data_IF_816477698771
#
_entry.id   IF_816477698771
#
_cell.length_a   1.000
_cell.length_b   1.000
_cell.length_c   1.000
_cell.angle_alpha   90.00
_cell.angle_beta   90.00
_cell.angle_gamma   90.00
#
_symmetry.space_group_name_H-M   'P 1'
#
loop_
_entity.id
_entity.type
_entity.pdbx_description
1 polymer ?
#
# COMPACT_ATOMS: atom_id res chain seq x y z
N UNK A 1 15.56 -39.89 25.04
CA UNK A 1 14.32 -39.64 24.25
C UNK A 1 13.86 -38.33 24.15
N UNK A 2 14.20 -36.89 23.09
CA UNK A 2 14.05 -35.41 23.45
C UNK A 2 12.98 -35.50 22.60
N UNK A 3 11.80 -34.80 23.01
CA UNK A 3 10.42 -34.40 22.59
C UNK A 3 10.82 -32.75 22.73
N UNK A 4 10.50 -32.60 21.22
CA UNK A 4 10.78 -30.74 21.21
C UNK A 4 10.18 -30.32 19.88
N UNK A 5 9.77 -29.39 19.40
CA UNK A 5 10.35 -28.60 18.23
C UNK A 5 11.64 -28.60 18.04
N UNK A 6 12.16 -29.50 16.54
CA UNK A 6 13.07 -29.88 15.89
C UNK A 6 12.91 -30.05 14.97
N UNK A 7 13.19 -29.51 13.68
CA UNK A 7 13.75 -29.37 12.28
C UNK A 7 14.92 -30.21 12.23
N UNK A 8 14.16 -31.16 11.17
CA UNK A 8 14.96 -32.26 10.58
C UNK A 8 15.72 -31.53 9.52
N UNK A 9 17.21 -31.65 9.43
CA UNK A 9 17.93 -31.23 8.23
C UNK A 9 19.07 -31.84 8.55
N UNK A 10 20.01 -32.86 7.37
CA UNK A 10 21.03 -33.20 6.95
C UNK A 10 21.88 -33.59 8.18
N UNK A 11 22.37 -32.27 8.30
CA UNK A 11 23.73 -32.70 9.54
C UNK A 11 23.33 -32.88 10.81
N UNK A 12 21.94 -32.45 11.18
CA UNK A 12 21.27 -33.32 12.10
C UNK A 12 20.92 -34.67 11.91
N UNK A 13 20.48 -34.92 10.62
CA UNK A 13 20.17 -36.46 10.86
C UNK A 13 21.46 -37.36 11.04
N UNK A 14 22.64 -36.92 10.00
CA UNK A 14 23.55 -37.39 10.55
C UNK A 14 24.29 -37.85 11.92
N UNK A 15 23.92 -36.96 13.12
CA UNK A 15 24.19 -37.12 14.45
C UNK A 15 23.46 -37.72 15.03
N UNK A 16 22.30 -37.47 14.91
CA UNK A 16 20.95 -38.00 15.75
C UNK A 16 19.89 -39.40 14.90
N UNK A 17 19.33 -40.10 15.13
CA UNK A 17 18.12 -41.07 14.92
C UNK A 17 16.70 -40.07 14.81
N UNK A 18 16.20 -39.66 13.75
CA UNK A 18 14.99 -38.85 13.52
C UNK A 18 14.06 -39.38 13.15
N UNK A 19 13.04 -39.28 14.45
CA UNK A 19 11.36 -39.82 13.74
C UNK A 19 11.26 -39.31 12.01
N UNK A 20 10.52 -40.06 11.21
CA UNK A 20 9.40 -39.23 10.41
C UNK A 20 9.09 -37.81 11.07
N UNK A 21 8.73 -36.79 10.36
CA UNK A 21 8.30 -35.30 10.54
C UNK A 21 7.15 -35.74 10.69
N UNK A 22 6.31 -35.60 12.02
CA UNK A 22 4.84 -35.36 11.62
C UNK A 22 4.29 -34.14 11.36
N UNK A 23 5.01 -32.95 11.86
CA UNK A 23 4.82 -32.07 11.13
C UNK A 23 5.35 -30.98 9.64
N UNK A 24 4.52 -30.32 9.25
CA UNK A 24 5.11 -29.88 7.82
C UNK A 24 4.85 -28.08 8.03
N UNK A 25 5.56 -27.07 7.44
CA UNK A 25 5.35 -26.31 7.86
C UNK A 25 5.86 -25.46 6.69
N UNK A 26 5.63 -24.24 5.99
CA UNK A 26 6.19 -23.19 5.16
C UNK A 26 7.07 -22.24 5.98
N UNK A 27 7.65 -21.52 5.06
CA UNK A 27 8.43 -20.37 5.28
C UNK A 27 7.23 -19.09 5.32
N UNK A 28 7.62 -18.29 6.51
CA UNK A 28 5.72 -17.28 6.40
C UNK A 28 7.34 -15.70 6.84
N UNK A 29 6.63 -14.86 5.88
CA UNK A 29 7.09 -13.11 5.57
C UNK A 29 5.79 -12.83 6.89
N UNK A 30 6.60 -12.21 8.08
CA UNK A 30 6.00 -11.43 9.01
C UNK A 30 6.44 -10.08 8.86
N UNK A 31 4.78 -9.49 8.76
CA UNK A 31 4.86 -7.94 8.40
C UNK A 31 3.65 -7.46 9.49
N UNK A 32 3.97 -6.49 9.52
CA UNK A 32 3.01 -5.24 9.94
C UNK A 32 2.09 -5.47 9.33
N UNK A 33 0.48 -5.41 9.79
CA UNK A 33 -0.38 -5.21 8.74
C UNK A 33 -0.58 -4.15 8.52
N UNK A 34 -0.70 -3.55 7.35
CA UNK A 34 -1.39 -3.01 6.81
C UNK A 34 -2.67 -2.97 6.65
N UNK A 35 -3.65 -1.93 7.41
CA UNK A 35 -4.92 -1.19 7.56
C UNK A 35 -5.05 -0.87 6.56
N UNK A 36 -5.89 -2.23 5.92
CA UNK A 36 -6.89 -1.06 4.48
C UNK A 36 -7.82 -0.17 5.13
N UNK A 37 -7.93 1.24 5.22
CA UNK A 37 -8.67 2.56 5.74
C UNK A 37 -10.06 1.29 5.65
N UNK A 38 -10.72 1.56 6.81
CA UNK A 38 -12.05 1.02 7.24
C UNK A 38 -13.02 2.57 6.79
N UNK A 39 -12.90 2.48 5.42
CA UNK A 39 -14.22 3.15 5.04
C UNK A 39 -15.12 2.65 5.04
N UNK A 40 -16.54 3.11 5.16
CA UNK A 40 -17.38 2.13 4.80
C UNK A 40 -17.37 1.84 3.64
N UNK A 41 -17.62 0.53 2.95
CA UNK A 41 -17.19 0.25 1.42
C UNK A 41 -18.14 1.05 0.56
N UNK A 42 -19.00 1.97 0.60
CA UNK A 42 -19.74 2.64 -0.36
C UNK A 42 -19.04 4.11 -0.97
N UNK A 43 -17.76 4.85 0.46
CA UNK A 43 -17.04 5.53 0.24
C UNK A 43 -15.58 5.84 -0.19
N UNK A 44 -14.99 4.40 -0.44
CA UNK A 44 -13.58 4.34 -0.67
C UNK A 44 -13.11 5.03 -2.05
N UNK A 45 -13.75 5.52 -3.15
CA UNK A 45 -13.27 6.50 -3.92
C UNK A 45 -12.52 7.56 -3.55
N UNK A 46 -13.48 8.21 -2.62
CA UNK A 46 -13.02 9.77 -1.70
C UNK A 46 -11.97 10.16 -0.78
N UNK A 47 -11.39 8.84 -0.57
CA UNK A 47 -10.57 8.57 0.13
C UNK A 47 -9.07 8.56 0.19
N UNK A 48 -8.53 8.84 -1.25
CA UNK A 48 -7.33 9.48 -1.92
C UNK A 48 -7.22 10.85 -1.75
N UNK A 49 -8.08 11.76 -1.56
CA UNK A 49 -7.86 13.29 -1.63
C UNK A 49 -8.57 13.51 -0.19
N UNK A 50 -7.94 14.27 0.44
CA UNK A 50 -8.17 15.21 2.03
C UNK A 50 -9.10 15.82 1.90
N UNK A 51 -10.45 15.93 2.79
CA UNK A 51 -11.38 16.04 3.44
C UNK A 51 -11.17 17.67 3.22
N UNK A 52 -10.06 18.45 3.39
CA UNK A 52 -9.68 19.91 3.02
C UNK A 52 -10.35 20.48 1.65
N UNK A 53 -9.63 19.37 0.79
CA UNK A 53 -9.95 20.06 -0.53
C UNK A 53 -11.15 19.54 -1.26
N UNK A 54 -11.86 18.34 -0.40
CA UNK A 54 -13.29 18.41 -1.22
C UNK A 54 -14.01 20.04 -0.63
N UNK A 55 -13.83 20.72 0.62
CA UNK A 55 -14.50 22.08 0.74
C UNK A 55 -13.70 22.86 -0.10
N UNK A 56 -12.83 22.93 -0.48
CA UNK A 56 -12.03 24.16 -1.36
C UNK A 56 -12.81 23.77 -3.03
N UNK A 57 -12.94 22.47 -3.17
CA UNK A 57 -13.56 22.31 -4.64
C UNK A 57 -15.31 22.70 -4.39
N UNK A 58 -15.75 22.54 -3.59
CA UNK A 58 -16.67 22.61 -2.90
C UNK A 58 -17.71 24.54 -2.79
N UNK A 59 -16.45 24.81 -2.28
CA UNK A 59 -16.45 26.79 -2.49
C UNK A 59 -16.24 27.40 -3.70
N UNK A 60 -15.01 26.77 -4.22
CA UNK A 60 -14.76 26.90 -5.78
C UNK A 60 -16.17 26.93 -7.02
N UNK A 61 -16.68 26.01 -6.31
CA UNK A 61 -18.04 25.47 -7.09
C UNK A 61 -19.45 26.09 -7.01
N UNK A 62 -19.57 26.77 -5.53
CA UNK A 62 -20.03 27.76 -5.30
C UNK A 62 -20.05 29.61 -5.70
N UNK A 63 -18.58 29.76 -5.97
CA UNK A 63 -18.03 30.89 -6.47
C UNK A 63 -18.34 31.13 -7.77
N UNK A 64 -17.89 30.04 -8.70
CA UNK A 64 -18.22 29.99 -10.40
C UNK A 64 -19.61 30.11 -10.28
N UNK A 65 -21.00 29.35 -9.13
CA UNK A 65 -21.97 29.24 -9.31
C UNK A 65 -22.42 31.06 -9.54
N UNK A 66 -22.28 31.61 -8.55
CA UNK A 66 -22.10 33.04 -8.63
C UNK A 66 -21.74 34.12 -9.23
N UNK A 67 -20.40 33.68 -9.91
CA UNK A 67 -20.04 34.43 -10.85
C UNK A 67 -20.89 34.16 -12.38
N UNK A 68 -21.31 33.04 -12.63
CA UNK A 68 -22.10 32.71 -13.27
C UNK A 68 -23.13 33.57 -13.65
N UNK A 69 -24.14 33.44 -12.31
CA UNK A 69 -25.32 34.38 -12.09
C UNK A 69 -25.31 35.81 -12.27
N UNK A 70 -24.05 36.15 -11.54
CA UNK A 70 -23.95 37.37 -12.28
C UNK A 70 -23.62 37.82 -13.92
N UNK A 71 -22.97 37.06 -14.31
CA UNK A 71 -22.46 37.37 -16.11
C UNK A 71 -23.69 37.13 -16.51
N UNK A 72 -25.20 36.14 -16.19
CA UNK A 72 -26.29 36.23 -17.32
C UNK A 72 -26.96 37.58 -16.79
N UNK A 73 -27.01 37.93 -15.45
CA UNK A 73 -27.43 39.25 -15.24
C UNK A 73 -27.29 40.13 -15.90
N UNK A 74 -25.65 40.33 -16.08
CA UNK A 74 -24.95 41.49 -16.81
C UNK A 74 -25.58 41.78 -18.27
N UNK A 75 -25.29 40.49 -18.49
CA UNK A 75 -25.37 40.39 -20.33
C UNK A 75 -26.57 38.85 -20.66
N UNK A 76 -27.83 39.35 -20.52
CA UNK A 76 -28.96 38.55 -20.61
C UNK A 76 -28.18 37.48 -22.14
N UNK A 77 -28.74 35.91 -21.87
CA UNK A 77 -28.37 35.27 -22.15
C UNK A 77 -29.72 34.76 -23.06
N UNK A 78 -29.69 34.30 -24.16
CA UNK A 78 -30.76 33.88 -24.93
C UNK A 78 -31.84 32.68 -24.38
N UNK A 79 -31.62 32.45 -23.18
CA UNK A 79 -32.34 31.24 -22.30
C UNK A 79 -32.38 31.92 -21.04
N UNK A 80 -33.49 32.04 -19.79
CA UNK A 80 -33.56 32.99 -18.46
C UNK A 80 -32.91 31.71 -17.54
N UNK A 81 -31.54 31.10 -16.69
CA UNK A 81 -31.27 30.95 -15.85
C UNK A 81 -31.62 31.50 -14.62
N UNK A 82 -32.07 30.44 -13.94
CA UNK A 82 -32.34 30.67 -12.60
C UNK A 82 -31.27 30.56 -11.61
N UNK A 83 -31.23 31.12 -10.55
CA UNK A 83 -30.01 31.12 -9.61
C UNK A 83 -29.62 29.09 -9.32
N UNK A 84 -31.14 28.49 -9.10
CA UNK A 84 -30.38 26.93 -9.16
C UNK A 84 -30.17 26.66 -10.53
N UNK A 85 -30.55 26.87 -11.62
CA UNK A 85 -30.01 26.13 -12.66
C UNK A 85 -28.82 26.50 -12.68
N UNK A 86 -27.96 27.60 -12.21
CA UNK A 86 -26.30 28.71 -12.33
C UNK A 86 -25.61 27.35 -11.49
N UNK A 87 -26.72 27.02 -10.21
CA UNK A 87 -26.08 26.42 -9.24
C UNK A 87 -25.56 24.73 -9.63
N UNK A 88 -26.56 24.37 -10.51
CA UNK A 88 -26.60 22.72 -10.85
C UNK A 88 -25.34 22.82 -11.90
N UNK A 89 -25.32 23.92 -13.13
CA UNK A 89 -24.89 24.20 -14.03
C UNK A 89 -22.87 23.39 -14.06
N UNK A 90 -22.47 23.31 -12.85
CA UNK A 90 -21.25 23.27 -12.87
C UNK A 90 -20.98 21.82 -12.11
N UNK A 91 -21.99 21.59 -12.10
CA UNK A 91 -22.14 20.07 -11.18
C UNK A 91 -22.87 19.35 -12.04
N UNK A 92 -23.23 19.58 -13.08
CA UNK A 92 -23.92 18.55 -14.55
C UNK A 92 -23.00 18.49 -15.44
N UNK A 93 -21.97 19.89 -15.46
CA UNK A 93 -20.91 20.03 -16.01
C UNK A 93 -19.70 18.85 -15.86
N UNK A 94 -19.45 18.56 -14.50
CA UNK A 94 -18.53 17.67 -14.06
C UNK A 94 -18.70 16.45 -14.22
N UNK A 95 -20.19 15.87 -14.12
CA UNK A 95 -20.57 14.20 -14.26
C UNK A 95 -20.84 14.24 -15.72
N UNK A 96 -20.71 14.86 -16.53
CA UNK A 96 -20.75 14.19 -18.16
C UNK A 96 -21.76 13.87 -18.19
N UNK A 97 -22.89 14.76 -18.00
CA UNK A 97 -24.62 14.58 -18.53
C UNK A 97 -24.75 16.31 -18.56
N UNK A 98 -24.35 17.05 -19.38
CA UNK A 98 -25.17 18.44 -20.23
C UNK A 98 -26.48 18.43 -20.91
N UNK A 99 -27.23 18.23 -19.95
CA UNK A 99 -28.65 18.23 -20.72
C UNK A 99 -29.01 19.46 -20.79
N UNK A 100 -28.29 20.31 -19.83
CA UNK A 100 -28.63 22.31 -20.26
C UNK A 100 -27.67 22.44 -21.36
N UNK A 101 -28.68 23.35 -21.75
CA UNK A 101 -27.88 24.10 -22.85
C UNK A 101 -26.93 24.67 -22.78
N UNK A 102 -26.31 25.07 -23.60
CA UNK A 102 -25.23 25.96 -23.11
C UNK A 102 -25.20 27.54 -23.72
N UNK A 103 -24.25 28.40 -22.25
CA UNK A 103 -24.54 29.65 -22.83
C UNK A 103 -24.16 30.64 -23.84
N UNK A 104 -25.03 31.25 -24.73
CA UNK A 104 -24.80 31.66 -26.59
C UNK A 104 -23.90 32.36 -26.34
N UNK A 105 -23.95 33.54 -25.49
CA UNK A 105 -22.85 34.75 -25.05
C UNK A 105 -20.95 34.67 -24.96
N UNK A 106 -20.68 34.98 -25.57
CA UNK A 106 -18.75 34.74 -25.45
C UNK A 106 -18.13 34.71 -24.26
N UNK A 107 -18.44 36.08 -23.23
CA UNK A 107 -18.36 36.07 -22.05
C UNK A 107 -18.67 34.96 -20.91
N UNK A 108 -19.89 34.14 -20.93
CA UNK A 108 -20.09 32.71 -20.19
C UNK A 108 -19.41 31.83 -20.99
N UNK A 109 -19.54 31.60 -22.48
CA UNK A 109 -18.54 30.67 -22.81
C UNK A 109 -16.86 30.63 -22.38
N UNK A 110 -16.37 31.57 -22.21
CA UNK A 110 -14.71 31.91 -21.61
C UNK A 110 -14.88 30.99 -19.71
N UNK A 111 -16.00 32.07 -19.27
CA UNK A 111 -16.23 31.52 -18.20
C UNK A 111 -16.33 29.51 -17.88
N UNK A 112 -17.10 29.45 -18.97
CA UNK A 112 -17.53 27.86 -19.17
C UNK A 112 -16.17 26.83 -19.43
N UNK A 113 -15.38 27.75 -20.50
CA UNK A 113 -14.32 26.95 -20.61
C UNK A 113 -12.81 26.93 -19.20
N UNK A 114 -13.32 28.01 -18.55
CA UNK A 114 -12.21 28.21 -17.23
C UNK A 114 -12.98 27.04 -15.99
N UNK A 115 -14.16 27.03 -16.31
CA UNK A 115 -14.72 25.62 -15.65
C UNK A 115 -14.40 24.82 -15.50
N UNK A 116 -14.14 24.14 -17.25
CA UNK A 116 -13.65 22.97 -18.36
C UNK A 116 -12.42 22.88 -17.80
N UNK A 117 -10.78 23.64 -17.85
CA UNK A 117 -10.28 23.62 -17.27
C UNK A 117 -9.81 23.12 -16.07
N UNK A 118 -10.33 23.83 -15.53
CA UNK A 118 -10.58 23.61 -13.55
C UNK A 118 -10.85 22.22 -13.75
N UNK A 119 -11.90 21.67 -13.81
CA UNK A 119 -12.19 19.98 -13.72
C UNK A 119 -11.49 19.09 -14.61
N UNK A 120 -10.82 19.00 -15.40
CA UNK A 120 -10.07 18.54 -15.92
C UNK A 120 -8.70 18.03 -14.90
N UNK A 121 -8.36 19.83 -14.29
CA UNK A 121 -7.28 19.37 -13.63
C UNK A 121 -7.51 18.76 -12.08
N UNK A 122 -8.97 18.98 -12.02
CA UNK A 122 -8.99 18.38 -10.56
C UNK A 122 -9.25 16.47 -10.69
N UNK A 123 -9.88 16.50 -12.19
CA UNK A 123 -9.77 14.96 -12.31
C UNK A 123 -8.52 14.48 -12.69
N UNK A 124 -7.37 15.16 -13.30
CA UNK A 124 -5.75 14.44 -13.43
C UNK A 124 -5.69 14.27 -11.86
N UNK A 125 -5.69 15.13 -10.98
CA UNK A 125 -4.98 15.35 -9.44
C UNK A 125 -5.63 13.84 -9.02
N UNK A 126 -7.35 13.78 -8.88
CA UNK A 126 -7.66 12.29 -8.27
C UNK A 126 -6.85 11.27 -8.71
N UNK A 127 -6.96 11.44 -10.50
CA UNK A 127 -6.64 9.77 -11.27
C UNK A 127 -5.38 9.80 -10.15
N UNK A 128 -4.42 10.79 -10.13
CA UNK A 128 -2.78 10.84 -9.91
C UNK A 128 -2.79 9.89 -8.42
N UNK A 129 -3.77 10.67 -7.70
CA UNK A 129 -3.36 10.36 -6.38
C UNK A 129 -4.35 9.08 -6.11
N UNK A 130 -5.13 8.71 -6.69
CA UNK A 130 -5.69 7.24 -6.67
C UNK A 130 -4.64 6.16 -7.58
N UNK A 131 -3.89 6.59 -8.27
CA UNK A 131 -3.00 5.73 -9.16
C UNK A 131 -1.76 5.54 -8.13
N UNK A 132 -1.56 6.33 -7.16
CA UNK A 132 -0.30 6.32 -6.37
C UNK A 132 -0.71 5.32 -5.07
N UNK A 133 -1.75 5.65 -4.55
CA UNK A 133 -2.49 5.01 -3.56
C UNK A 133 -2.90 3.04 -4.22
N UNK A 134 -2.73 2.96 -5.18
CA UNK A 134 -2.70 1.49 -5.87
C UNK A 134 -1.44 1.21 -6.23
N UNK A 135 -0.25 2.00 -6.71
CA UNK A 135 0.78 1.33 -6.47
C UNK A 135 1.04 1.08 -5.79
N UNK A 136 0.88 2.06 -4.07
CA UNK A 136 1.36 1.63 -3.29
C UNK A 136 0.85 0.06 -1.99
N UNK A 137 -0.58 -0.28 -2.59
CA UNK A 137 -0.72 -0.99 -2.55
C UNK A 137 -0.22 -2.62 -3.06
N UNK A 138 -0.09 -1.65 -4.16
CA UNK A 138 0.73 -3.08 -5.42
C UNK A 138 2.04 -3.50 -4.85
N UNK A 139 2.52 -2.73 -4.23
CA UNK A 139 4.03 -2.68 -3.73
C UNK A 139 3.72 -3.47 -2.21
N UNK A 140 2.79 -2.96 -1.68
CA UNK A 140 2.84 -4.17 -0.51
C UNK A 140 2.07 -5.72 -0.51
N UNK A 141 2.09 -5.99 -1.66
CA UNK A 141 1.28 -7.32 -2.32
C UNK A 141 2.94 -7.83 -2.99
N UNK A 142 3.28 -7.11 -3.45
CA UNK A 142 4.41 -8.01 -3.85
C UNK A 142 5.46 -8.22 -2.88
N UNK A 143 5.53 -7.99 -2.20
CA UNK A 143 6.23 -8.22 -0.47
C UNK A 143 5.94 -9.46 -0.21
N UNK A 144 4.97 -10.08 -0.66
CA UNK A 144 5.02 -11.67 -0.17
C UNK A 144 5.85 -12.65 -0.60
N UNK A 145 6.58 -12.38 -1.64
CA UNK A 145 7.31 -13.13 -2.33
C UNK A 145 8.72 -12.96 -2.14
N UNK A 146 9.45 -14.02 -2.45
CA UNK A 146 11.21 -13.31 -2.30
C UNK A 146 11.42 -12.65 -3.03
N UNK A 147 10.78 -13.18 -4.19
CA UNK A 147 11.69 -11.91 -5.62
C UNK A 147 11.07 -10.80 -5.49
N UNK A 148 10.17 -10.45 -5.16
CA UNK A 148 9.36 -9.32 -4.54
C UNK A 148 10.07 -8.27 -3.43
N UNK A 149 10.67 -9.07 -2.23
CA UNK A 149 11.72 -8.44 -1.47
C UNK A 149 12.85 -8.24 -1.94
N UNK A 150 13.42 -8.77 -3.02
CA UNK A 150 14.81 -8.55 -4.01
C UNK A 150 14.13 -6.85 -5.06
N UNK A 151 13.00 -7.28 -5.19
CA UNK A 151 13.03 -5.79 -6.67
C UNK A 151 12.63 -4.52 -5.32
N UNK A 152 12.46 -4.57 -4.57
CA UNK A 152 12.57 -3.23 -3.27
C UNK A 152 13.25 -2.85 -2.75
N UNK A 153 13.76 -2.01 -2.60
CA UNK A 153 15.10 -1.49 -1.63
C UNK A 153 14.56 -0.29 -0.69
N UNK A 154 12.84 -0.32 -0.15
CA UNK A 154 12.11 0.18 0.76
C UNK A 154 12.21 -0.19 2.07
N UNK A 155 12.47 -1.53 2.07
CA UNK A 155 11.66 -2.27 3.47
C UNK A 155 13.00 -3.03 3.72
N UNK A 156 13.84 -3.37 5.35
CA UNK A 156 14.21 -3.97 6.03
C UNK A 156 13.26 -5.53 6.25
N UNK A 157 14.90 -5.68 5.82
CA UNK A 157 14.10 -7.61 6.10
C UNK A 157 15.40 -8.26 6.83
N UNK A 158 14.67 -8.99 7.61
CA UNK A 158 15.91 -9.89 8.88
C UNK A 158 15.12 -11.80 9.15
N UNK A 159 16.11 -12.05 9.51
CA UNK A 159 16.13 -13.59 10.10
C UNK A 159 16.73 -13.64 11.38
N UNK A 160 16.17 -14.71 12.10
CA UNK A 160 16.64 -15.32 13.08
C UNK A 160 18.43 -15.97 13.19
N UNK A 161 19.31 -15.31 13.94
CA UNK A 161 20.53 -15.54 13.76
C UNK A 161 20.96 -16.62 14.23
N UNK A 162 21.75 -17.80 13.80
CA UNK A 162 21.94 -19.28 13.69
C UNK A 162 21.21 -19.91 13.37
N UNK A 163 19.94 -19.52 12.96
CA UNK A 163 18.73 -20.12 12.51
C UNK A 163 19.02 -21.51 11.16
N UNK A 164 18.26 -22.27 10.98
CA UNK A 164 17.98 -23.00 9.96
C UNK A 164 17.68 -22.46 8.84
N UNK A 165 16.99 -21.60 8.78
CA UNK A 165 16.49 -20.60 7.17
C UNK A 165 17.61 -19.97 6.68
N UNK A 166 19.02 -19.18 8.10
CA UNK A 166 19.83 -18.95 8.03
C UNK A 166 20.91 -19.75 6.51
N UNK A 167 21.07 -20.58 7.43
CA UNK A 167 22.02 -21.79 6.94
C UNK A 167 21.47 -22.35 5.42
N UNK A 168 20.44 -22.43 5.30
CA UNK A 168 19.36 -23.05 4.29
C UNK A 168 19.42 -22.02 2.81
N UNK A 169 19.53 -20.33 3.18
CA UNK A 169 19.62 -19.51 2.61
C UNK A 169 20.74 -19.26 1.98
N UNK A 170 21.78 -19.51 3.11
CA UNK A 170 23.68 -19.54 2.64
C UNK A 170 23.60 -20.84 1.37
N UNK A 171 23.64 -21.74 2.10
CA UNK A 171 23.42 -22.80 0.91
C UNK A 171 23.10 -23.51 -0.33
N UNK A 172 21.81 -22.13 -0.27
CA UNK A 172 21.01 -22.29 -1.25
C UNK A 172 21.26 -22.56 -2.79
N UNK A 173 21.25 -23.20 -3.55
CA UNK A 173 21.88 -22.69 -5.37
C UNK A 173 21.10 -21.94 -6.31
N UNK A 174 19.84 -21.67 -5.65
CA UNK A 174 18.57 -20.63 -6.44
C UNK A 174 19.21 -19.34 -5.81
N UNK A 175 19.44 -18.18 -6.63
CA UNK A 175 20.22 -17.07 -6.93
C UNK A 175 19.47 -16.26 -6.20
N UNK A 176 18.45 -16.31 -6.03
CA UNK A 176 16.85 -15.29 -5.30
C UNK A 176 17.13 -15.74 -3.96
N UNK A 177 17.27 -16.75 -3.44
CA UNK A 177 17.91 -17.00 -1.98
C UNK A 177 19.19 -16.70 -1.42
N UNK A 178 20.11 -16.84 -2.19
CA UNK A 178 21.49 -16.30 -2.06
C UNK A 178 21.72 -14.36 -1.98
N UNK A 179 20.84 -14.30 -3.02
CA UNK A 179 20.95 -12.46 -2.76
C UNK A 179 20.14 -12.30 -1.83
N UNK A 180 18.91 -12.64 -0.96
CA UNK A 180 18.04 -12.85 0.16
C UNK A 180 19.52 -12.62 1.05
N UNK A 181 20.22 -13.88 1.73
CA UNK A 181 21.25 -13.86 2.67
C UNK A 181 22.21 -12.92 2.73
N UNK A 182 22.20 -12.72 1.50
CA UNK A 182 23.53 -11.43 1.13
C UNK A 182 22.92 -9.80 1.50
N UNK A 183 21.78 -9.51 1.33
CA UNK A 183 21.18 -8.17 1.27
C UNK A 183 21.18 -8.50 3.17
N UNK A 184 20.77 -9.64 3.73
CA UNK A 184 20.42 -9.70 5.14
C UNK A 184 22.08 -9.35 6.01
N UNK A 185 23.16 -9.87 5.39
CA UNK A 185 24.64 -10.07 5.93
C UNK A 185 25.26 -8.42 5.68
N UNK A 186 25.13 -8.20 4.51
CA UNK A 186 26.50 -7.65 4.06
C UNK A 186 25.58 -6.06 4.01
N UNK A 187 24.42 -6.19 3.37
CA UNK A 187 23.67 -4.57 3.16
C UNK A 187 22.73 -4.11 4.63
N UNK A 188 22.02 -4.89 4.84
CA UNK A 188 21.45 -4.50 6.33
C UNK A 188 21.76 -4.56 7.51
N UNK A 189 22.90 -3.56 8.01
CA UNK A 189 23.14 -3.51 9.36
C UNK A 189 21.84 -3.95 10.61
N UNK A 190 22.19 -4.70 11.66
CA UNK A 190 21.44 -5.01 12.88
C UNK A 190 20.04 -5.63 11.83
N UNK A 191 20.25 -6.20 10.79
CA UNK A 191 18.78 -7.41 10.11
C UNK A 191 18.51 -8.36 10.98
N UNK A 192 19.71 -8.94 11.52
CA UNK A 192 19.39 -10.08 11.93
C UNK A 192 19.04 -10.42 13.61
N UNK A 193 18.21 -11.31 14.06
CA UNK A 193 17.42 -11.09 15.27
C UNK A 193 18.43 -12.15 16.42
N UNK A 194 18.73 -11.60 17.86
CA UNK A 194 18.56 -12.65 18.82
C UNK A 194 17.32 -13.90 19.41
N UNK A 195 16.44 -13.23 19.35
CA UNK A 195 14.92 -14.16 19.59
C UNK A 195 13.77 -13.57 18.83
N UNK A 196 13.09 -14.52 18.56
CA UNK A 196 11.71 -14.33 18.03
C UNK A 196 10.85 -13.34 18.34
N UNK A 197 11.14 -13.17 19.80
CA UNK A 197 10.35 -12.03 20.78
C UNK A 197 10.97 -10.78 20.26
N UNK A 198 12.52 -10.55 20.22
CA UNK A 198 12.94 -9.51 19.77
C UNK A 198 12.55 -8.93 18.12
N UNK A 199 12.25 -9.70 17.28
CA UNK A 199 11.89 -9.62 15.76
C UNK A 199 10.26 -9.17 15.63
N UNK A 200 9.37 -9.71 16.55
CA UNK A 200 8.18 -9.61 16.53
C UNK A 200 7.99 -7.65 17.23
N UNK A 201 8.79 -7.50 18.54
CA UNK A 201 8.78 -6.13 18.78
C UNK A 201 9.54 -5.27 17.93
N UNK A 202 10.13 -5.99 17.45
CA UNK A 202 10.60 -4.80 15.82
C UNK A 202 9.82 -4.24 15.09
N UNK A 203 9.08 -5.36 14.55
CA UNK A 203 8.24 -5.11 13.49
C UNK A 203 7.22 -4.24 14.21
N UNK A 204 7.00 -4.84 15.49
CA UNK A 204 5.43 -4.30 16.15
C UNK A 204 5.60 -2.21 16.26
N UNK A 205 6.96 -2.10 16.26
CA UNK A 205 7.88 -0.66 16.68
C UNK A 205 7.49 0.20 15.44
N UNK A 206 8.56 -0.56 14.57
CA UNK A 206 8.83 0.11 13.07
C UNK A 206 7.36 0.48 12.39
N UNK A 207 6.30 -0.41 12.57
CA UNK A 207 4.93 -0.45 12.54
C UNK A 207 4.23 0.66 13.27
N UNK A 208 4.66 1.60 14.25
CA UNK A 208 4.07 2.31 15.31
C UNK A 208 4.59 3.55 14.67
N UNK A 209 6.10 3.51 14.08
CA UNK A 209 6.77 4.85 14.17
C UNK A 209 6.61 5.33 12.73
N UNK A 210 6.35 4.70 11.82
CA UNK A 210 5.62 5.10 10.68
C UNK A 210 4.68 6.64 10.49
N UNK A 211 5.42 7.33 9.74
CA UNK A 211 5.22 8.72 9.31
C UNK A 211 3.62 9.00 9.85
N UNK A 212 3.30 10.38 10.50
CA UNK A 212 1.56 10.88 10.49
C UNK A 212 0.77 10.30 9.24
N UNK A 213 1.54 9.74 8.34
CA UNK A 213 0.12 9.69 6.84
C UNK A 213 0.35 8.11 6.97
N UNK A 214 0.88 7.16 7.60
CA UNK A 214 0.92 5.41 7.32
C UNK A 214 0.83 5.40 8.95
N UNK A 215 0.53 6.01 10.04
CA UNK A 215 0.24 5.45 11.13
C UNK A 215 -1.30 4.84 11.04
N UNK A 216 -2.28 5.67 10.59
CA UNK A 216 -3.46 4.93 10.30
C UNK A 216 -3.34 3.76 8.89
N UNK A 217 -2.26 3.44 8.47
CA UNK A 217 -1.98 2.36 7.46
C UNK A 217 -1.47 1.15 8.25
N UNK A 218 -1.10 0.98 9.44
CA UNK A 218 -0.91 -0.26 10.49
C UNK A 218 -1.72 -0.38 12.16
N UNK A 219 -2.38 -1.39 11.82
CA UNK A 219 -3.28 -1.72 13.20
C UNK A 219 -2.75 -3.33 13.73
N UNK A 220 -2.46 -3.14 14.83
CA UNK A 220 -2.79 -4.58 15.69
C UNK A 220 -3.81 -5.66 14.93
N UNK A 221 -3.18 -6.69 14.67
CA UNK A 221 -2.16 -7.98 14.72
C UNK A 221 -1.14 -7.70 13.38
N UNK A 222 0.12 -8.55 13.78
CA UNK A 222 0.80 -9.23 12.54
C UNK A 222 -0.42 -9.36 11.26
N UNK A 223 0.49 -9.15 10.29
CA UNK A 223 0.46 -10.11 8.63
C UNK A 223 1.30 -11.07 8.61
N UNK A 224 0.94 -12.33 8.81
CA UNK A 224 1.72 -13.38 8.49
C UNK A 224 1.56 -14.17 6.79
N UNK A 225 2.05 -13.64 6.06
CA UNK A 225 2.19 -14.31 4.65
C UNK A 225 2.93 -15.14 4.76
N UNK A 226 2.17 -16.77 4.05
CA UNK A 226 3.13 -18.20 3.77
C UNK A 226 3.48 -17.91 2.39
N UNK A 227 5.13 -17.88 2.24
CA UNK A 227 5.65 -18.11 1.13
C UNK A 227 5.41 -19.40 0.28
N UNK A 228 5.18 -19.37 -1.17
CA UNK A 228 5.22 -20.35 -1.72
C UNK A 228 6.38 -21.14 -1.90
N UNK A 229 6.66 -22.43 -1.45
CA UNK A 229 7.58 -22.92 -1.34
C UNK A 229 8.61 -23.97 -2.61
N UNK A 230 9.39 -22.75 -3.29
CA UNK A 230 10.28 -22.81 -4.60
C UNK A 230 11.44 -23.52 -4.23
N UNK A 231 11.74 -23.80 -2.51
CA UNK A 231 13.17 -24.12 -2.15
C UNK A 231 13.73 -25.57 -2.34
N UNK A 232 12.50 -26.42 -3.26
CA UNK A 232 12.57 -27.92 -3.80
C UNK A 232 12.15 -28.63 -2.48
N UNK A 233 11.71 -29.71 -3.45
CA UNK A 233 11.11 -31.23 -3.11
C UNK A 233 11.27 -31.90 -1.79
N UNK A 234 11.71 -31.06 -1.06
CA UNK A 234 11.72 -32.16 0.50
C UNK A 234 11.16 -31.26 1.79
N UNK A 235 10.13 -31.84 1.60
CA UNK A 235 8.65 -31.48 2.87
C UNK A 235 9.36 -31.55 4.35
N UNK A 236 10.24 -31.15 4.69
CA UNK A 236 10.82 -31.64 5.70
C UNK A 236 11.44 -30.28 6.77
N UNK A 237 11.07 -29.43 7.56
CA UNK A 237 11.48 -28.55 8.91
C UNK A 237 10.08 -28.20 9.55
N UNK A 238 10.52 -28.43 10.92
CA UNK A 238 9.38 -28.53 12.20
C UNK A 238 9.74 -27.40 12.92
N UNK A 239 9.93 -26.03 12.73
CA UNK A 239 10.05 -25.11 13.02
C UNK A 239 9.79 -24.11 12.23
N UNK A 240 8.80 -23.37 12.52
CA UNK A 240 8.05 -22.00 11.59
C UNK A 240 9.28 -20.89 11.41
N UNK A 241 10.06 -21.07 10.16
CA UNK A 241 10.40 -20.30 9.65
C UNK A 241 9.89 -18.59 9.34
N UNK A 242 10.53 -18.01 9.98
CA UNK A 242 9.72 -16.71 9.88
C UNK A 242 10.86 -15.84 8.88
N UNK A 243 10.72 -14.86 8.51
CA UNK A 243 11.31 -13.82 7.77
C UNK A 243 10.88 -13.01 7.93
N UNK A 244 11.11 -11.49 9.05
CA UNK A 244 10.56 -10.73 9.65
C UNK A 244 10.78 -9.24 8.54
N UNK A 245 9.97 -8.53 8.35
CA UNK A 245 9.94 -7.50 7.35
C UNK A 245 9.90 -6.76 8.22
N UNK A 246 10.48 -5.45 8.27
CA UNK A 246 10.41 -4.56 9.14
C UNK A 246 10.22 -3.06 8.08
N UNK A 247 9.03 -2.64 8.07
CA UNK A 247 8.24 -2.02 7.48
C UNK A 247 9.09 -0.68 7.65
N UNK A 248 10.49 0.17 7.96
CA UNK A 248 10.63 1.25 7.73
C UNK A 248 10.45 1.91 6.59
N UNK A 249 9.51 2.83 6.40
CA UNK A 249 8.87 3.37 5.83
C UNK A 249 10.49 4.38 5.68
N UNK A 250 11.54 4.76 5.27
CA UNK A 250 12.40 5.46 4.53
C UNK A 250 11.42 6.52 3.49
N UNK A 251 10.25 7.38 3.52
CA UNK A 251 9.78 7.55 2.36
C UNK A 251 10.99 9.09 1.96
N UNK A 252 11.81 9.13 1.20
CA UNK A 252 12.64 10.29 1.05
C UNK A 252 11.93 11.60 1.36
N UNK A 253 12.41 12.16 2.15
CA UNK A 253 11.98 13.74 1.91
C UNK A 253 12.15 14.36 0.87
#
# INVERSE_FOLDING_TARGET
>A
MLIGPVTVDSVRANSFALSSPFLKYKYVIAMGKTQEPVYDQMFHFMGPLVVNTWIIVLAFTLAYALAFYCIVKISPTSFPYHFGECLFFPFAALVQGNSLRFPDRLSSRILCLFWWTFSLLLLIMVTVNYGAYRAVHRLVDSITSPTGLLQQNLFQYGILDDSILDQRLGSSVVAEYKQLYTNIHNVFQNAAFASYEAGFQRVMQVSQESTPHIKNIFSEPLKLHEVENNLVSSSHSSINPYIFVCVCAFICT
#
